data_IF_791061453301
#
_entry.id   IF_791061453301
#
_cell.length_a   1.000
_cell.length_b   1.000
_cell.length_c   1.000
_cell.angle_alpha   90.00
_cell.angle_beta   90.00
_cell.angle_gamma   90.00
#
_symmetry.space_group_name_H-M   'P 1'
#
loop_
_entity.id
_entity.type
_entity.pdbx_description
1 polymer ?
#
# COMPACT_ATOMS: atom_id res chain seq x y z
N UNK A 1 -10.04 5.46 7.98
CA UNK A 1 -8.72 5.69 7.51
C UNK A 1 -8.80 5.35 5.83
N UNK A 2 -8.88 6.78 5.34
CA UNK A 2 -8.23 6.62 3.88
C UNK A 2 -7.59 5.96 3.45
N UNK A 3 -8.04 5.62 1.94
CA UNK A 3 -7.37 5.18 1.09
C UNK A 3 -6.76 5.75 -0.52
N UNK A 4 -5.56 5.27 -0.50
CA UNK A 4 -5.38 5.84 -2.11
C UNK A 4 -5.07 4.93 -3.38
N UNK A 5 -5.96 5.48 -4.37
CA UNK A 5 -6.08 4.76 -5.78
C UNK A 5 -5.39 5.50 -6.52
N UNK A 6 -3.89 4.95 -6.79
CA UNK A 6 -3.01 5.70 -7.44
C UNK A 6 -3.95 5.55 -9.17
N UNK A 7 -3.70 6.01 -9.90
CA UNK A 7 -3.85 6.28 -11.29
C UNK A 7 -2.90 5.26 -11.95
N UNK A 8 -1.23 4.96 -11.87
CA UNK A 8 -0.58 4.13 -11.84
C UNK A 8 -0.69 2.76 -10.72
N UNK A 9 0.28 1.46 -11.07
CA UNK A 9 -0.22 0.74 -10.57
C UNK A 9 0.57 0.91 -9.26
N UNK A 10 0.27 0.29 -7.85
CA UNK A 10 0.62 0.06 -6.72
C UNK A 10 1.93 -0.19 -7.12
N UNK A 11 2.52 -1.08 -7.72
CA UNK A 11 3.70 -1.82 -7.76
C UNK A 11 4.42 -0.80 -8.21
N UNK A 12 4.29 0.05 -9.30
CA UNK A 12 5.35 0.88 -9.91
C UNK A 12 5.45 2.08 -8.99
N UNK A 13 4.50 2.71 -8.29
CA UNK A 13 4.83 3.30 -7.24
C UNK A 13 5.94 3.12 -6.62
N UNK A 14 5.48 1.47 -5.64
CA UNK A 14 6.41 1.25 -4.88
C UNK A 14 8.43 0.75 -5.52
N UNK A 15 8.27 0.20 -6.43
CA UNK A 15 9.40 -0.02 -7.54
C UNK A 15 10.01 1.88 -7.23
N UNK A 16 9.18 2.67 -7.66
CA UNK A 16 9.89 4.46 -7.40
C UNK A 16 10.39 4.69 -6.12
N UNK A 17 9.48 4.22 -5.09
CA UNK A 17 10.08 4.73 -3.54
C UNK A 17 11.33 3.67 -3.66
N UNK A 18 11.39 2.56 -4.11
CA UNK A 18 12.68 1.88 -3.87
C UNK A 18 13.56 2.05 -4.72
N UNK A 19 13.96 2.62 -5.47
CA UNK A 19 14.93 3.27 -6.67
C UNK A 19 15.18 4.75 -5.63
N UNK A 20 14.13 5.12 -5.64
CA UNK A 20 14.89 6.67 -4.60
C UNK A 20 15.08 6.26 -3.44
N UNK A 21 14.77 5.87 -3.09
CA UNK A 21 15.70 5.56 -1.61
C UNK A 21 16.28 4.61 -1.16
N UNK A 22 17.25 4.16 -2.73
CA UNK A 22 18.61 2.89 -2.86
C UNK A 22 18.22 1.75 -1.94
N UNK A 23 17.25 1.16 -2.16
CA UNK A 23 16.79 -0.49 -1.55
C UNK A 23 17.18 -0.69 -2.24
N UNK A 24 17.20 -2.33 -1.73
CA UNK A 24 17.69 -3.49 -2.62
C UNK A 24 16.25 -4.55 -3.14
N UNK A 25 15.24 -4.32 -2.66
CA UNK A 25 13.65 -4.82 -2.44
C UNK A 25 12.80 -3.99 -1.35
N UNK A 26 11.71 -4.18 -2.18
CA UNK A 26 10.16 -4.21 -1.31
C UNK A 26 10.97 -4.04 0.46
N UNK A 27 11.16 -5.35 1.14
CA UNK A 27 11.53 -5.40 2.25
C UNK A 27 12.45 -4.29 2.70
N UNK A 28 13.58 -3.49 2.02
CA UNK A 28 14.35 -2.67 2.80
C UNK A 28 13.61 -1.27 2.97
N UNK A 29 12.22 -1.33 2.77
CA UNK A 29 11.28 -0.20 2.53
C UNK A 29 11.15 0.18 4.54
N UNK A 30 10.97 -1.87 5.04
CA UNK A 30 10.79 -1.32 6.04
C UNK A 30 11.68 -0.73 7.14
N UNK A 31 13.00 -0.58 6.69
CA UNK A 31 14.31 0.31 7.68
C UNK A 31 14.21 1.21 7.87
N UNK A 32 13.02 1.56 7.25
CA UNK A 32 12.50 3.23 7.38
C UNK A 32 11.61 3.67 8.77
N UNK A 33 10.79 2.26 9.11
CA UNK A 33 10.47 2.28 10.23
C UNK A 33 9.09 2.70 10.18
N UNK A 34 8.41 2.01 9.01
CA UNK A 34 7.07 2.26 8.58
C UNK A 34 6.26 1.09 9.42
N UNK A 35 5.32 1.83 10.26
CA UNK A 35 4.88 0.36 11.21
C UNK A 35 3.52 -0.31 10.10
N UNK A 36 4.24 -0.86 9.27
CA UNK A 36 3.69 -1.72 8.57
C UNK A 36 4.31 -2.88 8.06
N UNK A 37 3.48 -4.30 8.66
CA UNK A 37 4.05 -5.42 8.60
C UNK A 37 4.46 -5.48 7.15
N UNK A 38 5.83 -6.60 6.83
CA UNK A 38 6.31 -7.18 4.80
C UNK A 38 4.82 -7.83 4.36
N UNK A 39 4.21 -8.63 5.14
CA UNK A 39 2.95 -9.37 4.21
C UNK A 39 1.81 -8.23 3.82
N UNK A 40 1.53 -6.75 4.63
CA UNK A 40 0.77 -5.91 4.16
C UNK A 40 1.42 -5.37 3.42
N UNK A 41 3.00 -5.23 3.21
CA UNK A 41 3.36 -4.61 2.27
C UNK A 41 3.92 -5.08 0.81
N UNK A 42 3.51 -6.06 0.63
CA UNK A 42 3.38 -7.30 -0.75
C UNK A 42 2.23 -6.99 -1.14
N UNK A 43 1.02 -6.86 0.19
CA UNK A 43 -0.37 -6.80 -0.66
C UNK A 43 -0.66 -5.60 -1.28
N UNK A 44 -0.04 -4.82 -1.04
CA UNK A 44 -0.48 -3.26 -1.54
C UNK A 44 0.99 -3.09 -2.74
N UNK A 45 2.21 -4.01 -2.55
CA UNK A 45 3.20 -4.40 -3.90
C UNK A 45 2.14 -5.08 -5.20
N UNK A 46 1.20 -6.09 -4.62
CA UNK A 46 0.71 -6.75 -5.34
C UNK A 46 -0.79 -6.37 -5.97
N UNK A 47 -1.35 -5.16 -5.28
CA UNK A 47 -2.68 -4.16 -5.83
C UNK A 47 -3.86 -5.61 -5.08
N UNK A 48 -3.45 -6.12 -4.23
CA UNK A 48 -4.38 -6.74 -3.71
C UNK A 48 -5.21 -5.80 -2.46
N UNK A 49 -4.49 -4.84 -1.94
CA UNK A 49 -4.94 -3.65 -1.02
C UNK A 49 -4.86 -2.42 -1.68
N UNK A 50 -5.37 -1.12 -1.16
CA UNK A 50 -4.70 -0.18 -1.49
C UNK A 50 -4.03 0.69 -0.15
N UNK A 51 -3.18 0.89 -0.99
CA UNK A 51 -2.31 2.03 0.42
C UNK A 51 -3.24 2.81 1.59
N UNK A 52 -2.88 2.68 2.85
CA UNK A 52 -3.39 3.82 3.96
C UNK A 52 -2.75 5.42 3.51
N UNK A 53 -3.66 5.77 3.81
CA UNK A 53 -3.33 7.14 3.09
C UNK A 53 -1.80 7.72 3.93
N UNK A 54 -2.21 7.42 5.32
CA UNK A 54 -0.66 8.31 6.07
C UNK A 54 0.65 7.41 5.76
N UNK A 55 0.42 6.01 5.25
CA UNK A 55 1.56 5.46 5.05
C UNK A 55 1.97 5.75 3.00
N UNK A 56 0.89 6.39 2.38
CA UNK A 56 1.39 6.72 1.35
C UNK A 56 1.81 8.28 1.15
N UNK A 57 1.57 8.90 1.98
CA UNK A 57 2.00 10.40 2.59
C UNK A 57 3.70 10.24 3.27
N UNK A 58 3.78 9.21 4.38
CA UNK A 58 5.31 9.16 4.94
C UNK A 58 6.15 8.83 3.18
N UNK A 59 6.03 7.58 2.75
CA UNK A 59 6.35 7.27 1.62
C UNK A 59 6.80 8.51 0.65
N UNK A 60 5.74 8.97 0.05
CA UNK A 60 6.13 10.46 -0.76
C UNK A 60 6.53 11.56 -0.46
N UNK A 61 7.09 11.37 1.34
CA UNK A 61 7.86 12.46 1.70
C UNK A 61 9.12 12.25 1.68
N UNK A 62 9.56 10.56 2.12
CA UNK A 62 10.26 10.12 2.54
C UNK A 62 11.29 9.46 1.21
N UNK A 63 10.99 9.24 0.31
CA UNK A 63 11.69 8.58 -0.93
C UNK A 63 11.38 9.86 -2.13
N UNK A 64 10.72 10.69 -1.85
CA UNK A 64 11.20 12.37 -2.50
C UNK A 64 10.43 11.88 -3.87
N UNK A 65 9.61 10.92 -4.28
CA UNK A 65 8.53 10.78 -5.01
C UNK A 65 8.10 12.23 -5.76
N UNK A 66 8.06 12.54 -6.63
CA UNK A 66 7.32 13.54 -7.49
C UNK A 66 5.85 13.31 -7.55
N UNK A 67 5.41 14.78 -8.10
CA UNK A 67 3.57 14.45 -8.65
C UNK A 67 3.39 13.03 -9.18
N UNK A 68 2.41 12.81 -8.09
CA UNK A 68 1.65 11.45 -9.11
C UNK A 68 0.12 11.60 -8.53
N UNK A 69 -0.57 11.27 -9.86
CA UNK A 69 -2.01 11.24 -9.61
C UNK A 69 -2.77 10.31 -8.88
N UNK A 70 -3.50 10.51 -8.20
CA UNK A 70 -4.41 9.76 -7.22
C UNK A 70 -5.62 10.22 -6.50
N UNK A 71 -6.35 9.23 -6.30
CA UNK A 71 -7.70 9.60 -5.72
C UNK A 71 -7.74 9.02 -4.43
N UNK A 72 -8.48 9.61 -3.48
CA UNK A 72 -8.87 9.29 -2.09
C UNK A 72 -10.32 8.67 -1.93
N UNK A 73 -9.90 7.29 -1.54
CA UNK A 73 -11.11 6.61 -1.48
C UNK A 73 -11.40 6.14 0.44
N UNK A 74 -12.57 5.90 0.65
CA UNK A 74 -13.14 6.05 1.72
C UNK A 74 -12.55 4.70 2.60
N UNK A 75 -12.48 4.77 3.84
CA UNK A 75 -12.00 3.89 4.42
C UNK A 75 -12.73 2.21 4.00
N UNK A 76 -13.71 2.24 3.66
CA UNK A 76 -14.64 0.44 3.58
C UNK A 76 -14.59 0.37 1.94
N UNK A 77 -13.67 0.97 1.38
CA UNK A 77 -13.08 0.07 0.13
C UNK A 77 -12.14 -0.91 0.20
N UNK A 78 -13.27 -2.10 -0.86
CA UNK A 78 -13.06 -3.28 -0.84
C UNK A 78 -13.24 -4.46 0.30
N UNK A 79 -14.14 -3.78 1.05
CA UNK A 79 -14.66 -4.33 2.46
C UNK A 79 -16.01 -5.01 1.62
N UNK A 80 -16.29 -6.26 2.06
CA UNK A 80 -17.30 -7.02 1.83
C UNK A 80 -18.15 -6.93 2.96
N UNK A 81 -19.63 -5.78 3.07
CA UNK A 81 -20.01 -6.23 3.58
C UNK A 81 -20.81 -7.13 4.24
N UNK A 82 -19.81 -8.05 5.84
CA UNK A 82 -20.65 -9.22 5.65
C UNK A 82 -19.31 -10.74 5.60
N UNK A 83 -18.51 -10.85 6.49
CA UNK A 83 -17.73 -11.89 6.97
C UNK A 83 -18.80 -12.85 7.51
N UNK A 84 -19.85 -13.51 6.23
CA UNK A 84 -19.85 -15.21 7.26
C UNK A 84 -20.18 -16.02 5.70
N UNK A 85 -18.98 -16.95 5.18
CA UNK A 85 -18.87 -18.02 4.92
C UNK A 85 -18.31 -19.18 5.58
N UNK A 86 -18.83 -19.45 6.49
CA UNK A 86 -18.54 -20.47 7.32
C UNK A 86 -19.69 -21.46 6.51
N UNK A 87 -18.54 -22.36 5.85
CA UNK A 87 -19.35 -24.00 5.20
C UNK A 87 -17.98 -24.93 6.14
N UNK A 88 -18.39 -24.91 7.67
CA UNK A 88 -17.99 -26.22 7.86
C UNK A 88 -19.43 -27.13 7.64
N UNK A 89 -18.95 -28.18 6.25
CA UNK A 89 -19.89 -29.23 6.49
C UNK A 89 -19.07 -30.38 7.40
N UNK A 90 -19.88 -30.69 7.90
CA UNK A 90 -19.75 -31.98 9.31
C UNK A 90 -20.41 -33.23 8.28
#
# INVERSE_FOLDING_TARGET
>A
MDRIKLKISQKEFLDLCIANLDCVSLRGLLDYGFGVKYDALKSYYSGRRLLPKDFFDNLVVISKVGKIDFDVVGANWGQVKGGKKGKRNI
#
